data_IF_757186993953
#
_entry.id   IF_757186993953
#
_cell.length_a   1.000
_cell.length_b   1.000
_cell.length_c   1.000
_cell.angle_alpha   90.00
_cell.angle_beta   90.00
_cell.angle_gamma   90.00
#
_symmetry.space_group_name_H-M   'P 1'
#
loop_
_entity.id
_entity.type
_entity.pdbx_description
1 polymer ?
#
# COMPACT_ATOMS: atom_id res chain seq x y z
N UNK A 1 9.10 6.07 -24.59
CA UNK A 1 7.98 4.97 -24.13
C UNK A 1 6.87 5.55 -24.21
N UNK A 2 5.37 4.72 -23.78
CA UNK A 2 4.08 5.37 -23.92
C UNK A 2 3.54 5.68 -22.37
N UNK A 3 4.67 5.23 -21.47
CA UNK A 3 3.86 6.23 -20.12
C UNK A 3 5.46 7.33 -19.34
N UNK A 4 5.15 8.03 -18.71
CA UNK A 4 6.15 8.27 -17.72
C UNK A 4 5.52 8.87 -16.29
N UNK A 5 6.02 8.84 -15.18
CA UNK A 5 6.03 9.19 -13.94
C UNK A 5 6.52 10.45 -13.14
N UNK A 6 5.91 10.75 -12.54
CA UNK A 6 6.86 11.74 -11.16
C UNK A 6 7.15 13.35 -11.88
N UNK A 7 6.46 13.40 -12.63
CA UNK A 7 6.78 15.21 -13.07
C UNK A 7 5.59 15.87 -11.99
N UNK A 8 5.98 15.77 -10.55
CA UNK A 8 6.29 16.92 -9.57
C UNK A 8 6.47 18.26 -9.96
N UNK A 9 7.57 18.62 -10.43
CA UNK A 9 7.43 20.39 -10.91
C UNK A 9 6.39 20.95 -11.93
N UNK A 10 5.34 20.13 -12.74
CA UNK A 10 4.39 20.78 -13.25
C UNK A 10 3.44 21.12 -12.45
N UNK A 11 3.29 20.18 -11.81
CA UNK A 11 2.37 20.59 -10.67
C UNK A 11 2.81 21.46 -9.58
N UNK A 12 3.63 22.37 -9.52
CA UNK A 12 3.75 22.66 -8.48
C UNK A 12 3.78 24.26 -8.70
N UNK A 13 2.87 24.62 -8.01
CA UNK A 13 2.19 25.75 -7.63
C UNK A 13 0.64 25.90 -8.40
N UNK A 14 0.00 24.61 -7.86
CA UNK A 14 -1.14 24.38 -8.56
C UNK A 14 -2.30 24.77 -7.45
N UNK A 15 -3.19 25.48 -7.24
CA UNK A 15 -4.32 26.13 -6.14
C UNK A 15 -5.19 25.05 -6.23
N UNK A 16 -5.32 24.17 -5.65
CA UNK A 16 -7.05 23.00 -5.61
C UNK A 16 -8.61 24.51 -5.22
N UNK A 17 -9.53 23.77 -5.51
CA UNK A 17 -10.23 24.77 -5.84
C UNK A 17 -10.88 24.66 -3.92
N UNK A 18 -10.68 23.44 -2.96
CA UNK A 18 -10.70 23.27 -1.80
C UNK A 18 -9.44 22.27 -1.19
N UNK A 19 -8.28 23.20 -0.90
CA UNK A 19 -7.09 22.64 -0.43
C UNK A 19 -7.00 21.26 0.60
N UNK A 20 -8.28 21.33 1.64
CA UNK A 20 -8.80 20.62 2.19
C UNK A 20 -9.11 19.08 2.19
N UNK A 21 -10.01 19.09 0.44
CA UNK A 21 -10.33 18.00 -0.15
C UNK A 21 -9.75 17.73 -1.34
N UNK A 22 -8.70 18.38 -1.90
CA UNK A 22 -8.00 18.26 -3.06
C UNK A 22 -6.40 18.25 -3.07
N UNK A 23 -6.11 17.33 -3.72
CA UNK A 23 -4.10 17.21 -3.91
C UNK A 23 -3.83 16.96 -4.79
N UNK A 24 -3.00 17.43 -6.07
CA UNK A 24 -2.06 17.51 -7.30
C UNK A 24 -1.07 17.14 -7.30
N UNK A 25 -0.95 15.27 -6.93
CA UNK A 25 0.48 15.00 -7.06
C UNK A 25 1.05 15.39 -8.29
N UNK A 26 2.42 15.00 -8.08
CA UNK A 26 3.23 15.01 -9.47
C UNK A 26 2.82 13.72 -10.54
N UNK A 27 2.19 14.04 -12.04
CA UNK A 27 1.47 13.64 -12.80
C UNK A 27 2.40 12.14 -13.29
N UNK A 28 1.81 10.97 -13.04
CA UNK A 28 1.81 9.84 -13.93
C UNK A 28 0.87 9.98 -15.24
N UNK A 29 1.50 9.48 -16.38
CA UNK A 29 0.90 10.06 -17.98
C UNK A 29 1.34 8.95 -18.74
N UNK A 30 0.09 8.36 -19.23
CA UNK A 30 -0.12 7.17 -20.11
C UNK A 30 -0.73 7.58 -21.55
N UNK A 31 0.00 7.73 -22.26
CA UNK A 31 -0.14 7.88 -23.93
C UNK A 31 -1.07 6.80 -24.68
N UNK A 32 -2.39 6.86 -24.85
CA UNK A 32 -3.19 5.90 -25.85
C UNK A 32 -2.80 6.35 -27.35
N UNK A 33 -3.52 5.61 -28.18
CA UNK A 33 -3.26 5.04 -29.44
C UNK A 33 -3.61 6.73 -30.52
N UNK A 34 -4.97 6.47 -29.95
CA UNK A 34 -6.03 7.83 -30.53
C UNK A 34 -5.19 9.24 -29.63
N UNK A 35 -3.95 9.24 -29.44
CA UNK A 35 -3.52 10.52 -28.75
C UNK A 35 -4.02 11.09 -27.96
N UNK A 36 -4.95 10.46 -27.11
CA UNK A 36 -4.97 11.13 -25.61
C UNK A 36 -4.21 10.36 -24.32
N UNK A 37 -4.38 11.16 -23.91
CA UNK A 37 -3.63 11.26 -21.83
C UNK A 37 -4.35 10.55 -20.57
N UNK A 38 -4.19 9.32 -20.70
CA UNK A 38 -4.41 9.21 -18.85
C UNK A 38 -3.50 9.99 -17.59
N UNK A 39 -3.90 10.77 -17.17
CA UNK A 39 -3.38 11.36 -15.62
C UNK A 39 -4.23 11.15 -14.92
N UNK A 40 -3.14 10.54 -13.73
CA UNK A 40 -3.17 9.50 -12.70
C UNK A 40 -2.61 10.81 -11.40
N UNK A 41 -2.84 12.09 -11.17
CA UNK A 41 -2.58 12.72 -10.10
C UNK A 41 -3.24 13.82 -9.39
N UNK A 42 -4.52 13.33 -9.21
CA UNK A 42 -5.54 14.21 -8.60
C UNK A 42 -6.04 13.41 -7.69
N UNK A 43 -5.60 13.58 -6.11
CA UNK A 43 -6.75 12.70 -4.69
C UNK A 43 -7.37 13.49 -4.27
N UNK A 44 -8.34 12.91 -3.88
CA UNK A 44 -9.57 13.62 -3.16
C UNK A 44 -9.54 12.92 -1.47
N UNK A 45 -9.45 13.43 -0.84
CA UNK A 45 -9.66 13.37 0.56
C UNK A 45 -11.16 13.32 1.29
N UNK A 46 -11.40 13.09 2.09
CA UNK A 46 -12.47 12.91 3.27
C UNK A 46 -14.02 11.73 2.60
N UNK A 47 -13.48 11.10 1.96
CA UNK A 47 -14.42 9.90 1.71
C UNK A 47 -14.51 8.20 2.40
N UNK A 48 -15.04 8.77 3.34
CA UNK A 48 -15.28 7.47 4.38
C UNK A 48 -16.61 6.54 4.07
N UNK A 49 -17.68 6.83 2.99
CA UNK A 49 -19.15 6.40 2.83
C UNK A 49 -18.67 5.68 1.75
N UNK A 50 -19.36 4.38 1.54
CA UNK A 50 -19.72 3.85 0.01
C UNK A 50 -21.42 3.94 -0.21
N UNK A 51 -22.09 4.63 -0.28
CA UNK A 51 -22.75 5.03 -1.08
C UNK A 51 -23.20 5.29 -2.12
N UNK A 52 -23.57 5.10 -3.03
CA UNK A 52 -23.35 4.59 -4.26
C UNK A 52 -23.73 5.65 -4.98
N UNK A 53 -25.04 7.13 -4.50
CA UNK A 53 -25.32 8.26 -4.95
C UNK A 53 -24.08 9.16 -4.43
N UNK A 54 -23.94 9.60 -3.18
CA UNK A 54 -22.32 10.05 -2.60
C UNK A 54 -21.23 9.74 -3.56
N UNK A 55 -20.84 8.79 -3.72
CA UNK A 55 -19.83 8.53 -4.62
C UNK A 55 -20.01 9.11 -6.09
N UNK A 56 -21.09 8.61 -6.59
CA UNK A 56 -21.74 9.40 -8.35
C UNK A 56 -21.72 11.23 -8.08
N UNK A 57 -21.82 11.47 -7.55
CA UNK A 57 -22.23 13.38 -6.66
C UNK A 57 -20.48 13.28 -6.85
N UNK A 58 -19.75 13.27 -5.97
CA UNK A 58 -18.39 13.76 -5.14
C UNK A 58 -17.02 13.14 -6.96
N UNK A 59 -17.61 11.74 -8.14
CA UNK A 59 -17.45 11.89 -8.63
C UNK A 59 -17.42 13.19 -9.87
N UNK A 60 -18.31 14.06 -9.80
CA UNK A 60 -19.07 14.79 -10.69
C UNK A 60 -18.38 15.98 -10.20
N UNK A 61 -18.26 16.18 -8.98
CA UNK A 61 -17.41 17.37 -8.53
C UNK A 61 -16.18 17.30 -8.68
N UNK A 62 -15.27 16.06 -8.58
CA UNK A 62 -13.99 16.60 -8.99
C UNK A 62 -13.60 16.12 -10.45
N UNK A 63 -14.79 15.64 -11.66
CA UNK A 63 -14.91 16.40 -12.56
C UNK A 63 -14.51 17.45 -12.97
N UNK A 64 -14.93 18.67 -12.13
CA UNK A 64 -14.75 19.83 -12.22
C UNK A 64 -13.35 20.61 -11.49
N UNK A 65 -12.91 19.68 -10.94
CA UNK A 65 -11.60 19.77 -10.64
C UNK A 65 -10.38 19.35 -11.17
N UNK A 66 -10.78 18.29 -12.44
CA UNK A 66 -10.22 18.53 -12.94
C UNK A 66 -9.70 19.07 -14.23
N UNK A 67 -11.01 19.85 -14.65
CA UNK A 67 -11.05 20.50 -15.90
C UNK A 67 -9.98 21.71 -15.21
N UNK A 68 -10.34 22.08 -14.05
CA UNK A 68 -8.65 22.91 -13.43
C UNK A 68 -7.72 22.49 -13.40
N UNK A 69 -7.51 21.53 -13.42
CA UNK A 69 -5.94 20.73 -13.13
C UNK A 69 -5.99 20.75 -14.78
N UNK A 70 -6.75 21.06 -15.59
CA UNK A 70 -6.40 20.51 -17.58
C UNK A 70 -5.95 22.24 -17.54
N UNK A 71 -6.66 23.05 -17.47
CA UNK A 71 -6.66 24.76 -17.35
C UNK A 71 -4.74 25.06 -16.81
N UNK A 72 -4.78 25.04 -15.70
CA UNK A 72 -3.45 24.76 -14.79
C UNK A 72 -2.41 24.04 -15.71
N UNK A 73 -2.50 22.98 -16.86
CA UNK A 73 -1.58 22.50 -17.26
C UNK A 73 -0.95 23.35 -18.58
N UNK A 74 -2.37 23.81 -19.32
CA UNK A 74 -2.44 24.59 -20.28
C UNK A 74 -1.58 25.81 -20.35
N UNK A 75 -1.50 26.25 -19.01
CA UNK A 75 -0.84 27.74 -18.58
C UNK A 75 0.55 27.46 -18.09
N UNK A 76 1.41 26.25 -17.32
CA UNK A 76 2.14 25.99 -16.74
C UNK A 76 2.79 25.39 -17.77
N UNK A 77 2.97 24.73 -18.53
CA UNK A 77 3.51 24.31 -19.92
C UNK A 77 2.83 24.34 -21.34
N UNK A 78 2.58 25.69 -21.69
CA UNK A 78 1.43 25.07 -23.31
C UNK A 78 2.18 24.36 -24.10
N UNK A 79 3.65 24.31 -24.03
CA UNK A 79 3.98 23.39 -25.19
C UNK A 79 3.73 22.22 -25.39
N UNK A 80 3.63 21.31 -24.08
CA UNK A 80 3.23 20.00 -23.76
C UNK A 80 1.64 20.04 -23.66
N UNK A 81 0.88 21.04 -22.80
CA UNK A 81 -0.70 20.99 -22.54
C UNK A 81 -1.29 21.84 -23.51
N UNK A 82 -0.84 23.34 -24.55
CA UNK A 82 -1.61 24.63 -24.88
C UNK A 82 -2.66 23.99 -25.44
N UNK A 83 -3.05 23.15 -26.21
CA UNK A 83 -4.19 22.41 -26.82
C UNK A 83 -4.96 21.49 -26.08
N UNK A 84 -4.43 20.78 -24.59
CA UNK A 84 -5.37 19.78 -24.25
C UNK A 84 -6.76 20.62 -23.99
N UNK A 85 -7.50 19.51 -23.88
CA UNK A 85 -9.10 19.48 -23.13
C UNK A 85 -9.50 18.22 -22.92
N UNK A 86 -9.68 18.10 -21.15
CA UNK A 86 -10.21 17.16 -20.49
C UNK A 86 -11.43 16.18 -21.73
N UNK A 87 -10.52 14.89 -21.84
CA UNK A 87 -11.86 13.69 -22.55
C UNK A 87 -12.92 13.31 -21.63
N UNK A 88 -12.28 13.52 -20.30
CA UNK A 88 -13.36 12.50 -19.53
C UNK A 88 -12.33 12.23 -18.31
N UNK A 89 -13.16 11.91 -17.29
CA UNK A 89 -12.88 11.48 -16.17
C UNK A 89 -13.30 10.10 -15.66
N UNK A 90 -12.33 9.28 -15.25
CA UNK A 90 -12.53 7.84 -14.46
C UNK A 90 -14.32 7.50 -14.53
N UNK A 91 -14.71 6.52 -15.41
CA UNK A 91 -16.19 6.08 -14.56
C UNK A 91 -16.32 5.95 -13.38
N UNK A 92 -15.61 5.96 -11.83
CA UNK A 92 -15.77 5.52 -10.71
C UNK A 92 -14.58 6.14 -10.06
N UNK A 93 -14.46 6.44 -9.28
CA UNK A 93 -13.58 6.94 -8.43
C UNK A 93 -12.63 5.60 -7.43
N UNK A 94 -11.82 6.00 -7.76
CA UNK A 94 -10.61 4.79 -7.15
C UNK A 94 -10.25 4.51 -5.70
N UNK A 95 -11.51 3.72 -5.02
CA UNK A 95 -11.05 3.96 -3.40
C UNK A 95 -9.62 2.82 -3.62
N UNK A 96 -8.84 3.59 -2.39
CA UNK A 96 -7.69 2.68 -2.46
C UNK A 96 -7.73 1.72 -1.97
N UNK A 97 -8.26 2.30 -0.34
CA UNK A 97 -9.05 0.95 0.61
C UNK A 97 -10.36 1.65 1.10
N UNK A 98 -11.16 0.36 1.94
CA UNK A 98 -12.32 0.71 2.68
C UNK A 98 -12.98 -0.44 4.01
N UNK A 99 -13.00 -1.39 3.50
CA UNK A 99 -13.37 -2.87 4.03
C UNK A 99 -12.35 -3.77 4.18
N UNK A 100 -11.86 -4.39 4.99
CA UNK A 100 -11.10 -6.02 4.82
C UNK A 100 -12.02 -6.65 5.19
N UNK A 101 -12.48 -7.86 4.51
CA UNK A 101 -12.80 -9.10 4.57
C UNK A 101 -12.57 -9.79 6.32
N UNK A 102 -13.13 -10.48 6.87
CA UNK A 102 -12.98 -11.15 7.93
C UNK A 102 -12.92 -12.59 7.11
N UNK A 103 -11.67 -12.88 6.70
CA UNK A 103 -11.59 -14.21 6.36
C UNK A 103 -11.17 -15.66 6.60
N UNK A 104 -10.87 -16.37 6.13
CA UNK A 104 -10.19 -17.47 7.23
C UNK A 104 -8.80 -17.06 7.50
N UNK A 105 -8.23 -16.65 6.73
CA UNK A 105 -6.93 -16.15 7.12
C UNK A 105 -6.83 -14.73 6.66
N UNK A 106 -6.15 -13.65 7.74
CA UNK A 106 -6.01 -12.28 6.79
C UNK A 106 -4.38 -12.41 6.85
N UNK A 107 -4.00 -12.06 5.87
CA UNK A 107 -2.34 -12.09 5.33
C UNK A 107 -2.30 -10.31 6.18
N UNK A 108 -1.27 -10.75 7.13
CA UNK A 108 -0.09 -9.63 7.48
C UNK A 108 1.14 -9.04 7.12
N UNK A 109 1.16 -7.38 7.34
CA UNK A 109 2.12 -6.83 6.95
C UNK A 109 3.52 -7.37 6.46
N UNK A 110 3.65 -7.94 7.51
CA UNK A 110 5.27 -8.17 7.88
C UNK A 110 5.34 -9.29 6.91
N UNK A 111 4.24 -10.51 6.83
CA UNK A 111 4.53 -11.59 6.09
C UNK A 111 4.64 -11.48 4.66
N UNK A 112 3.82 -10.08 3.78
CA UNK A 112 3.97 -9.44 2.71
C UNK A 112 5.80 -8.93 2.67
N UNK A 113 6.18 -8.10 3.22
CA UNK A 113 7.29 -7.79 3.68
C UNK A 113 8.58 -8.41 3.83
N UNK A 114 8.81 -9.86 4.53
CA UNK A 114 9.39 -10.61 4.59
C UNK A 114 9.37 -11.85 3.47
N UNK A 115 8.17 -11.41 2.66
CA UNK A 115 8.15 -12.65 1.38
C UNK A 115 7.93 -14.09 2.17
N UNK A 116 6.44 -14.27 2.79
CA UNK A 116 6.33 -15.24 3.45
C UNK A 116 5.56 -16.39 2.04
N UNK A 117 6.18 -17.25 2.39
CA UNK A 117 5.38 -18.44 1.38
C UNK A 117 4.36 -19.16 2.17
N UNK A 118 2.54 -19.36 1.51
CA UNK A 118 2.07 -20.62 2.02
C UNK A 118 1.69 -21.97 1.03
N UNK A 119 1.97 -23.37 2.29
CA UNK A 119 1.20 -23.98 1.01
C UNK A 119 0.22 -24.20 0.06
N UNK A 120 -0.91 -23.18 0.56
CA UNK A 120 -2.19 -22.75 -0.07
C UNK A 120 -2.40 -21.69 -0.94
N UNK A 121 -1.32 -21.09 -1.20
CA UNK A 121 -0.70 -20.04 -2.11
C UNK A 121 -1.03 -20.13 -2.89
N UNK A 122 -2.39 -19.34 -3.80
CA UNK A 122 -2.95 -18.69 -4.93
C UNK A 122 -2.26 -17.87 -6.20
N UNK A 123 -1.83 -17.00 -5.46
CA UNK A 123 -1.03 -16.11 -6.04
C UNK A 123 0.62 -15.83 -5.51
N UNK A 124 1.03 -14.83 -6.13
CA UNK A 124 2.50 -14.69 -5.55
C UNK A 124 2.48 -13.10 -6.05
N UNK A 125 2.38 -12.02 -4.87
CA UNK A 125 2.94 -10.53 -4.91
C UNK A 125 3.98 -10.31 -4.96
N UNK A 126 4.24 -9.08 -4.96
CA UNK A 126 5.73 -8.44 -4.60
C UNK A 126 5.80 -7.17 -4.87
N UNK A 127 4.68 -6.15 -4.92
CA UNK A 127 4.73 -4.71 -4.92
C UNK A 127 5.34 -3.84 -3.30
N UNK A 128 5.85 -3.02 -4.07
CA UNK A 128 6.36 -2.21 -2.81
C UNK A 128 5.08 -2.05 -1.73
N UNK A 129 5.08 -2.02 0.09
CA UNK A 129 4.11 -1.65 0.74
C UNK A 129 4.28 0.34 0.61
N UNK A 130 3.38 0.56 -0.40
CA UNK A 130 2.97 1.89 -0.77
C UNK A 130 1.62 2.57 -1.03
N UNK A 131 1.41 2.93 0.58
CA UNK A 131 0.32 3.70 0.58
C UNK A 131 0.26 4.89 0.71
N UNK A 132 -1.27 5.60 0.03
CA UNK A 132 -1.00 6.76 0.05
C UNK A 132 -1.16 7.67 1.04
N UNK A 133 -0.96 9.26 0.92
CA UNK A 133 -1.71 10.06 2.29
C UNK A 133 -3.34 9.44 2.70
N UNK A 134 -3.83 9.67 3.60
CA UNK A 134 -5.11 9.64 4.10
C UNK A 134 -5.35 11.58 4.31
N UNK A 135 -4.64 12.18 4.35
CA UNK A 135 -5.01 13.74 4.70
C UNK A 135 -4.12 14.33 3.52
N UNK A 136 -4.45 15.48 3.15
CA UNK A 136 -4.22 16.48 2.96
C UNK A 136 -2.62 17.24 3.37
N UNK A 137 -1.56 16.92 2.22
CA UNK A 137 -0.39 17.30 2.63
C UNK A 137 0.59 16.54 3.87
N UNK A 138 -0.27 15.18 4.07
CA UNK A 138 0.51 14.02 4.76
C UNK A 138 1.60 13.31 3.77
N UNK A 139 2.41 13.11 4.04
CA UNK A 139 3.86 12.36 3.39
C UNK A 139 2.94 10.74 3.42
N UNK A 140 3.35 10.32 1.68
CA UNK A 140 2.96 9.12 1.74
C UNK A 140 3.67 7.83 2.49
N UNK A 141 2.94 6.78 2.95
CA UNK A 141 3.21 5.43 3.33
C UNK A 141 4.34 4.43 2.26
N UNK A 142 5.48 4.30 2.90
CA UNK A 142 6.37 3.58 2.18
C UNK A 142 6.90 3.10 3.02
N UNK A 143 6.31 1.70 3.19
CA UNK A 143 7.13 0.73 4.44
C UNK A 143 8.03 -0.29 4.25
N UNK A 144 8.44 -0.48 2.56
CA UNK A 144 9.59 -0.99 2.34
C UNK A 144 9.40 -1.82 0.96
N UNK A 145 10.15 -2.38 0.21
CA UNK A 145 9.96 -3.41 -0.56
C UNK A 145 10.24 -4.79 -0.08
N UNK A 146 8.61 -6.05 -0.65
CA UNK A 146 8.70 -6.73 -0.07
C UNK A 146 9.61 -7.95 -0.84
N UNK A 147 9.97 -9.27 -0.29
CA UNK A 147 10.52 -10.21 -1.21
C UNK A 147 9.20 -10.80 -1.46
N UNK A 148 9.13 -11.59 -2.87
CA UNK A 148 7.85 -11.94 -3.36
C UNK A 148 7.43 -12.84 -2.13
N UNK A 149 6.03 -12.87 -2.30
CA UNK A 149 5.27 -13.23 -0.91
C UNK A 149 3.60 -14.21 -1.69
N UNK A 150 3.22 -14.70 -1.00
CA UNK A 150 2.46 -15.62 -1.21
C UNK A 150 0.78 -15.36 -0.74
N UNK A 151 -0.19 -15.60 -1.91
CA UNK A 151 -1.84 -15.25 -1.48
C UNK A 151 -2.17 -16.87 -0.61
N UNK A 152 -2.83 -16.78 0.23
CA UNK A 152 -3.06 -18.58 0.60
C UNK A 152 -4.70 -18.03 0.40
N UNK A 153 -4.79 -18.85 -0.14
CA UNK A 153 -6.63 -18.89 -0.65
C UNK A 153 -7.63 -19.00 0.12
N UNK A 154 -7.28 -19.34 1.48
CA UNK A 154 -7.79 -18.71 2.58
C UNK A 154 -8.01 -17.36 3.33
N UNK A 155 -7.12 -16.38 2.58
CA UNK A 155 -7.61 -14.91 2.36
C UNK A 155 -8.27 -14.49 1.38
N UNK A 156 -8.96 -15.52 0.75
CA UNK A 156 -10.29 -15.21 -0.41
C UNK A 156 -11.66 -15.49 0.17
N UNK A 157 -11.44 -16.61 1.01
CA UNK A 157 -13.10 -17.68 1.72
C UNK A 157 -13.55 -16.51 3.13
N UNK A 158 -14.36 -16.02 2.68
CA UNK A 158 -15.01 -15.51 4.35
C UNK A 158 -15.32 -16.89 5.46
N UNK A 159 -15.08 -16.07 6.52
CA UNK A 159 -15.44 -16.62 7.61
C UNK A 159 -16.94 -17.69 7.75
N UNK A 160 -18.06 -16.48 7.55
CA UNK A 160 -19.40 -16.81 7.94
C UNK A 160 -20.38 -17.69 6.90
N UNK A 161 -19.49 -17.51 5.08
CA UNK A 161 -20.08 -17.73 3.81
C UNK A 161 -19.28 -18.73 3.17
N UNK A 162 -19.97 -19.75 2.78
CA UNK A 162 -19.31 -21.41 2.34
C UNK A 162 -18.80 -21.33 0.94
N UNK A 163 -20.54 -20.34 0.13
CA UNK A 163 -19.84 -19.72 -1.52
C UNK A 163 -19.90 -18.93 -1.79
N UNK A 164 -19.12 -18.20 -1.36
CA UNK A 164 -18.80 -16.79 -1.66
C UNK A 164 -16.86 -17.08 -1.47
N UNK A 165 -16.46 -16.25 -2.55
CA UNK A 165 -14.94 -15.72 -2.88
C UNK A 165 -15.05 -14.19 -2.93
N UNK A 166 -14.08 -13.51 -2.30
CA UNK A 166 -13.67 -12.04 -2.42
C UNK A 166 -12.06 -12.09 -3.04
N UNK A 167 -12.50 -11.25 -4.26
CA UNK A 167 -10.81 -11.27 -4.90
C UNK A 167 -10.89 -10.02 -5.54
N UNK A 168 -10.84 -9.39 -4.35
CA UNK A 168 -10.80 -8.01 -4.32
C UNK A 168 -9.69 -7.15 -3.56
N UNK A 169 -9.69 -5.76 -3.87
CA UNK A 169 -8.88 -5.01 -2.31
C UNK A 169 -9.26 -5.58 -1.18
N UNK A 170 -10.81 -5.43 -1.11
CA UNK A 170 -11.18 -6.11 -0.01
C UNK A 170 -11.62 -7.58 0.91
N UNK A 171 -10.33 -8.20 -0.09
CA UNK A 171 -9.98 -9.78 0.81
C UNK A 171 -9.81 -9.42 2.00
N UNK A 172 -9.00 -10.75 2.87
CA UNK A 172 -8.25 -11.07 3.84
C UNK A 172 -7.36 -10.47 4.03
N UNK A 173 -6.91 -9.19 4.41
CA UNK A 173 -5.65 -8.52 4.18
C UNK A 173 -5.48 -7.67 5.64
N UNK A 174 -4.35 -7.56 6.26
CA UNK A 174 -4.39 -5.92 7.04
C UNK A 174 -4.30 -5.19 5.81
N UNK A 175 -4.62 -3.93 6.64
CA UNK A 175 -4.86 -2.27 6.55
C UNK A 175 -3.29 -2.57 5.49
N UNK A 176 -2.29 -2.18 5.78
CA UNK A 176 -0.42 -2.06 5.82
C UNK A 176 -0.38 -3.44 4.34
N UNK A 177 -0.99 -4.62 4.52
CA UNK A 177 -1.10 -5.59 3.43
C UNK A 177 -1.52 -5.73 2.54
N UNK A 178 -2.66 -4.74 2.81
CA UNK A 178 -3.24 -4.32 1.65
C UNK A 178 -2.66 -3.21 0.22
N UNK A 179 -1.24 -2.28 1.51
CA UNK A 179 -0.52 -1.44 0.61
C UNK A 179 0.32 -1.99 -0.74
N UNK A 180 0.28 -3.48 -0.37
CA UNK A 180 0.86 -4.10 -1.86
C UNK A 180 -0.10 -5.22 -2.51
N UNK A 181 -0.63 -5.60 -2.18
CA UNK A 181 -1.52 -6.40 -2.08
C UNK A 181 -2.75 -6.45 -2.91
N UNK A 182 -3.26 -5.28 -3.30
CA UNK A 182 -4.29 -4.26 -3.76
C UNK A 182 -4.26 -4.15 -5.08
N UNK A 183 -2.93 -4.14 -5.63
CA UNK A 183 -2.53 -3.78 -6.92
C UNK A 183 -3.42 -4.86 -7.92
N UNK A 184 -3.65 -4.24 -8.88
CA UNK A 184 -4.73 -5.05 -9.98
C UNK A 184 -4.06 -6.24 -11.01
N UNK A 185 -2.37 -6.00 -10.90
CA UNK A 185 -1.75 -7.72 -11.35
C UNK A 185 -2.04 -8.48 -10.45
N UNK A 186 -2.11 -8.51 -9.15
CA UNK A 186 -2.03 -9.51 -7.98
C UNK A 186 -3.70 -9.57 -8.20
N UNK A 187 -4.91 -8.58 -8.12
CA UNK A 187 -6.12 -8.66 -8.05
C UNK A 187 -6.65 -9.66 -9.30
N UNK A 188 -5.83 -9.73 -10.62
CA UNK A 188 -6.30 -10.60 -12.05
C UNK A 188 -5.89 -11.77 -11.33
N UNK A 189 -4.71 -11.85 -10.58
CA UNK A 189 -4.56 -13.50 -10.24
C UNK A 189 -4.99 -14.39 -9.58
N UNK A 190 -5.61 -13.49 -8.70
CA UNK A 190 -6.70 -13.77 -7.56
C UNK A 190 -8.12 -14.27 -8.40
N UNK A 191 -8.31 -13.28 -8.98
CA UNK A 191 -9.70 -13.05 -9.28
C UNK A 191 -9.68 -14.90 -10.22
N UNK A 192 -8.28 -15.14 -10.93
CA UNK A 192 -7.71 -16.30 -12.23
C UNK A 192 -7.94 -17.42 -10.93
N UNK A 193 -7.65 -17.36 -9.43
CA UNK A 193 -7.11 -18.29 -8.53
C UNK A 193 -8.91 -18.94 -8.05
N UNK A 194 -9.83 -17.92 -8.07
CA UNK A 194 -11.23 -18.06 -7.21
C UNK A 194 -11.97 -18.63 -8.99
N UNK A 195 -11.80 -18.54 -9.96
CA UNK A 195 -12.72 -18.97 -11.42
C UNK A 195 -12.15 -20.59 -11.37
N UNK A 196 -10.57 -20.77 -10.93
CA UNK A 196 -10.46 -22.27 -10.95
C UNK A 196 -10.98 -23.37 -9.98
N UNK A 197 -11.31 -22.64 -9.02
CA UNK A 197 -11.65 -22.98 -7.24
C UNK A 197 -13.06 -23.02 -7.71
N UNK A 198 -13.55 -22.13 -8.23
CA UNK A 198 -15.15 -22.17 -8.50
C UNK A 198 -15.27 -23.68 -9.37
N UNK A 199 -14.46 -24.12 -10.61
CA UNK A 199 -14.58 -24.81 -11.31
C UNK A 199 -14.39 -25.90 -10.96
N UNK A 200 -13.27 -26.23 -10.26
CA UNK A 200 -13.46 -27.30 -9.08
C UNK A 200 -14.37 -27.97 -8.03
N UNK A 201 -15.27 -27.04 -7.88
CA UNK A 201 -16.24 -27.53 -7.01
C UNK A 201 -17.71 -27.40 -7.99
N UNK A 202 -17.58 -27.73 -9.12
CA UNK A 202 -18.48 -27.98 -9.83
C UNK A 202 -18.63 -29.23 -10.02
N UNK A 203 -20.07 -29.98 -9.66
CA UNK A 203 -20.15 -31.05 -9.83
C UNK A 203 -20.38 -31.68 -11.20
N UNK A 204 -20.46 -30.84 -12.53
CA UNK A 204 -20.34 -31.78 -13.84
C UNK A 204 -19.12 -31.84 -14.08
N UNK A 205 -18.85 -32.80 -14.74
CA UNK A 205 -16.89 -33.42 -15.42
C UNK A 205 -16.93 -32.01 -16.49
N UNK A 206 -15.74 -31.12 -16.19
CA UNK A 206 -15.18 -30.26 -17.25
C UNK A 206 -14.00 -31.58 -17.78
N UNK A 207 -13.70 -31.42 -19.57
CA UNK A 207 -12.18 -31.92 -19.41
C UNK A 207 -11.37 -31.95 -18.98
N UNK A 208 -10.59 -32.94 -18.13
CA UNK A 208 -9.07 -33.01 -17.29
C UNK A 208 -9.24 -32.70 -15.47
N UNK A 209 -10.43 -32.46 -15.44
CA UNK A 209 -10.55 -32.15 -13.49
C UNK A 209 -11.22 -33.44 -13.08
N UNK A 210 -10.14 -33.79 -11.66
CA UNK A 210 -10.48 -34.62 -11.05
C UNK A 210 -11.88 -34.21 -10.15
N UNK A 211 -12.97 -35.23 -10.45
CA UNK A 211 -13.97 -35.07 -9.32
C UNK A 211 -13.53 -35.05 -7.68
N UNK A 212 -13.28 -33.45 -7.09
CA UNK A 212 -13.11 -33.51 -5.68
C UNK A 212 -14.33 -32.96 -5.27
N UNK A 213 -15.29 -34.30 -4.12
CA UNK A 213 -16.41 -34.54 -3.79
C UNK A 213 -16.48 -32.99 -2.64
N UNK A 214 -16.32 -32.30 -2.83
CA UNK A 214 -16.04 -30.98 -1.95
C UNK A 214 -17.62 -29.87 -2.01
N UNK A 215 -18.35 -29.49 -0.85
CA UNK A 215 -19.31 -29.12 -1.10
C UNK A 215 -19.39 -27.28 -1.08
N UNK A 216 -18.02 -26.98 -0.39
CA UNK A 216 -18.23 -25.72 -0.31
C UNK A 216 -16.14 -25.48 -0.26
N UNK A 217 -16.16 -23.54 -0.37
CA UNK A 217 -14.64 -22.84 -0.22
C UNK A 217 -14.24 -23.10 0.95
N UNK A 218 -14.83 -23.66 2.16
CA UNK A 218 -14.46 -24.13 3.39
C UNK A 218 -13.53 -25.28 3.60
N UNK A 219 -14.14 -26.24 2.74
CA UNK A 219 -13.96 -27.64 3.01
C UNK A 219 -12.51 -27.53 1.81
N UNK A 220 -12.93 -27.07 0.46
CA UNK A 220 -11.37 -26.90 -0.31
C UNK A 220 -10.55 -26.23 0.57
N UNK A 221 -10.39 -24.99 1.30
CA UNK A 221 -9.56 -24.77 2.18
C UNK A 221 -8.55 -25.29 2.84
N UNK A 222 -9.98 -26.32 3.37
CA UNK A 222 -8.88 -27.71 4.34
C UNK A 222 -8.16 -28.67 3.63
N UNK A 223 -8.84 -28.90 2.56
CA UNK A 223 -8.63 -30.17 1.82
C UNK A 223 -7.04 -29.79 1.44
N UNK A 224 -5.90 -30.36 1.59
CA UNK A 224 -4.57 -30.34 0.90
C UNK A 224 -4.85 -30.98 -0.30
N UNK A 225 -5.29 -32.37 -1.04
CA UNK A 225 -5.37 -32.57 -1.77
C UNK A 225 -6.19 -31.58 -2.83
N UNK A 226 -7.22 -30.81 -2.68
CA UNK A 226 -8.11 -30.06 -3.47
C UNK A 226 -7.12 -28.79 -3.49
N UNK A 227 -6.50 -28.12 -2.24
CA UNK A 227 -5.59 -27.04 -2.79
C UNK A 227 -4.27 -27.86 -3.67
N UNK A 228 -3.90 -28.92 -3.73
CA UNK A 228 -2.50 -29.24 -4.65
C UNK A 228 -3.79 -29.51 -5.82
N UNK A 229 -4.49 -29.74 -6.33
CA UNK A 229 -5.39 -29.53 -7.74
C UNK A 229 -5.41 -28.41 -7.94
N UNK A 230 -5.85 -27.50 -6.87
CA UNK A 230 -5.92 -25.95 -7.41
C UNK A 230 -4.93 -25.24 -8.09
N UNK A 231 -3.41 -25.86 -7.02
CA UNK A 231 -2.04 -24.81 -7.15
C UNK A 231 -1.95 -25.95 -9.06
N UNK A 232 -2.16 -26.91 -9.07
CA UNK A 232 -1.40 -27.80 -10.25
C UNK A 232 -2.35 -27.02 -11.39
N UNK A 233 -3.47 -26.98 -11.49
CA UNK A 233 -4.48 -26.29 -12.63
C UNK A 233 -4.14 -24.63 -12.80
N UNK A 234 -4.12 -24.25 -11.59
CA UNK A 234 -2.96 -22.70 -12.15
C UNK A 234 -1.71 -22.64 -12.39
N UNK A 235 -0.99 -23.40 -12.18
CA UNK A 235 0.06 -23.61 -12.84
C UNK A 235 0.18 -23.55 -14.37
N UNK A 236 -0.32 -24.88 -14.65
CA UNK A 236 -0.97 -25.22 -15.54
C UNK A 236 -1.51 -24.24 -16.91
N UNK A 237 -1.95 -23.30 -16.78
CA UNK A 237 -2.59 -21.61 -16.77
C UNK A 237 -1.55 -20.87 -16.57
N UNK A 238 -0.29 -20.68 -16.90
CA UNK A 238 0.90 -19.77 -16.54
C UNK A 238 1.06 -19.21 -15.04
N UNK A 239 0.43 -19.43 -14.13
CA UNK A 239 0.64 -18.66 -12.94
C UNK A 239 1.93 -18.86 -12.27
N UNK A 240 2.42 -17.90 -11.77
CA UNK A 240 3.63 -18.36 -10.52
C UNK A 240 3.25 -18.56 -9.23
N UNK A 241 3.40 -19.41 -8.17
CA UNK A 241 2.53 -19.73 -7.57
C UNK A 241 3.48 -19.55 -6.06
N UNK A 242 4.93 -19.57 -6.79
CA UNK A 242 5.99 -19.44 -5.30
C UNK A 242 7.69 -18.79 -6.40
N UNK A 243 8.59 -18.39 -5.37
CA UNK A 243 9.36 -17.77 -5.65
C UNK A 243 11.02 -18.30 -4.84
N UNK A 244 11.88 -18.26 -5.37
CA UNK A 244 12.98 -18.81 -4.80
C UNK A 244 13.43 -17.84 -4.08
N UNK A 245 13.16 -16.57 -4.23
CA UNK A 245 13.76 -15.49 -3.52
C UNK A 245 12.90 -15.35 -2.42
N UNK A 246 13.43 -15.11 -1.01
CA UNK A 246 12.87 -15.11 -0.03
C UNK A 246 13.38 -13.80 0.99
N UNK A 247 12.83 -13.06 2.20
CA UNK A 247 13.13 -12.34 3.05
C UNK A 247 13.72 -12.56 4.44
N UNK A 248 14.89 -11.67 4.91
CA UNK A 248 15.32 -11.65 5.76
C UNK A 248 15.30 -11.86 6.98
N UNK A 249 14.77 -12.46 7.56
CA UNK A 249 14.15 -12.63 9.35
C UNK A 249 15.09 -12.00 10.16
N UNK A 250 14.93 -10.78 10.79
CA UNK A 250 15.83 -10.66 12.24
C UNK A 250 15.23 -10.53 13.42
N UNK A 251 14.81 -12.17 13.59
CA UNK A 251 14.10 -12.09 14.97
C UNK A 251 14.82 -12.15 16.28
N UNK A 252 16.34 -12.63 16.23
CA UNK A 252 16.91 -12.30 17.34
C UNK A 252 17.93 -11.09 17.26
N UNK A 253 17.62 -9.88 16.21
CA UNK A 253 18.23 -9.09 16.32
C UNK A 253 17.19 -7.52 17.44
N UNK A 254 17.54 -6.71 18.31
CA UNK A 254 16.99 -5.77 19.31
C UNK A 254 16.02 -4.97 18.45
N UNK A 255 14.84 -4.92 18.52
CA UNK A 255 13.90 -3.83 18.34
C UNK A 255 12.98 -4.77 17.57
N UNK A 256 13.15 -6.42 16.92
CA UNK A 256 12.30 -6.33 15.92
C UNK A 256 10.85 -6.93 16.30
N UNK A 257 10.84 -7.47 17.77
CA UNK A 257 9.19 -7.33 17.51
C UNK A 257 8.40 -5.84 17.59
N UNK A 258 9.20 -4.75 18.06
CA UNK A 258 8.46 -3.47 17.72
C UNK A 258 8.34 -3.02 16.88
N UNK A 259 9.47 -3.84 15.96
CA UNK A 259 9.49 -2.68 14.45
C UNK A 259 8.44 -3.65 14.01
N UNK A 260 7.98 -4.76 14.00
CA UNK A 260 6.75 -5.92 13.21
C UNK A 260 5.47 -4.97 13.71
N UNK A 261 5.76 -4.93 14.98
CA UNK A 261 4.47 -4.14 15.82
C UNK A 261 3.85 -2.74 15.35
N UNK A 262 4.92 -2.15 15.40
CA UNK A 262 4.82 -0.76 13.94
C UNK A 262 4.81 -1.07 12.88
N UNK A 263 5.25 -1.88 12.01
CA UNK A 263 4.77 -2.17 10.37
C UNK A 263 3.63 -2.64 10.65
N UNK A 264 2.73 -3.39 11.35
CA UNK A 264 1.31 -4.09 11.43
C UNK A 264 0.50 -2.53 11.29
N UNK A 265 0.84 -1.22 11.94
CA UNK A 265 -0.03 -0.34 12.27
C UNK A 265 0.85 0.68 11.39
N UNK A 266 1.13 0.54 9.87
CA UNK A 266 1.57 1.84 9.20
C UNK A 266 2.72 2.72 9.65
N UNK A 267 3.59 2.28 10.96
CA UNK A 267 4.43 3.07 11.53
C UNK A 267 5.56 2.78 11.53
N UNK A 268 6.34 2.15 10.41
CA UNK A 268 7.95 1.71 10.41
C UNK A 268 8.06 1.82 8.88
N UNK A 269 8.24 3.05 8.55
CA UNK A 269 8.81 3.45 7.23
C UNK A 269 10.46 2.24 6.95
N UNK A 270 10.47 2.69 5.55
CA UNK A 270 11.31 1.92 5.10
C UNK A 270 11.78 2.37 3.55
N UNK A 271 13.17 2.36 3.07
CA UNK A 271 13.17 2.90 1.98
C UNK A 271 13.09 1.88 1.09
N UNK A 272 13.00 2.16 -0.23
CA UNK A 272 12.54 1.23 -1.45
C UNK A 272 14.38 -0.39 -1.67
N UNK A 273 15.42 0.22 -1.12
CA UNK A 273 16.14 -0.57 -1.23
C UNK A 273 16.28 -1.78 -0.02
N UNK A 274 15.47 -1.47 0.85
CA UNK A 274 15.30 -2.61 1.55
C UNK A 274 14.63 -3.41 1.16
N UNK A 275 14.70 -4.57 0.36
CA UNK A 275 13.94 -5.57 -0.41
C UNK A 275 14.31 -6.95 0.99
N UNK A 276 12.38 -6.89 1.22
CA UNK A 276 12.46 -8.15 2.29
C UNK A 276 13.34 -8.36 3.58
N UNK A 277 13.18 -7.35 4.01
CA UNK A 277 13.83 -6.92 5.52
C UNK A 277 13.29 -6.11 6.12
N UNK A 278 13.55 -5.67 7.74
CA UNK A 278 13.59 -4.71 8.33
C UNK A 278 14.56 -3.96 8.16
N UNK A 279 15.38 -4.51 7.91
CA UNK A 279 16.98 -3.89 8.03
C UNK A 279 16.99 -3.08 9.40
N UNK A 280 17.50 -3.61 10.29
CA UNK A 280 17.04 -3.07 11.76
C UNK A 280 18.68 -2.57 12.46
N UNK A 281 19.92 -3.97 11.88
CA UNK A 281 21.22 -2.90 11.88
C UNK A 281 21.54 -1.59 11.54
N UNK A 282 20.57 -0.88 9.86
CA UNK A 282 20.90 -0.16 9.00
C UNK A 282 20.29 1.04 9.55
N UNK A 283 21.27 2.18 9.32
CA UNK A 283 20.66 3.60 9.83
C UNK A 283 19.44 3.61 9.07
N UNK A 284 18.52 3.99 9.92
CA UNK A 284 17.19 4.61 9.76
C UNK A 284 17.21 6.18 9.19
N UNK A 285 16.71 6.35 8.14
CA UNK A 285 16.67 8.11 8.27
C UNK A 285 16.05 8.88 8.51
N UNK A 286 16.39 10.24 8.66
CA UNK A 286 15.29 11.24 9.16
C UNK A 286 14.27 11.44 8.53
N UNK A 287 14.03 11.34 7.34
CA UNK A 287 12.43 11.23 6.71
C UNK A 287 11.60 10.00 7.17
N UNK A 288 12.09 9.06 7.11
CA UNK A 288 11.56 7.92 7.68
C UNK A 288 10.84 8.10 9.13
N UNK A 289 12.13 8.19 9.73
CA UNK A 289 11.54 8.41 11.58
C UNK A 289 10.55 9.49 11.56
N UNK A 290 10.58 10.72 10.90
CA UNK A 290 10.02 12.10 10.76
C UNK A 290 7.82 11.56 10.34
N UNK A 291 8.55 10.68 9.30
CA UNK A 291 7.07 10.19 8.86
C UNK A 291 6.44 9.11 9.50
N UNK A 292 7.08 8.50 10.28
CA UNK A 292 6.33 7.28 11.16
C UNK A 292 5.78 8.37 12.64
N UNK A 293 6.34 9.35 13.12
CA UNK A 293 6.12 10.48 13.81
C UNK A 293 4.50 11.20 13.26
N UNK A 294 4.57 11.36 12.23
CA UNK A 294 3.94 12.49 11.52
C UNK A 294 2.31 11.65 11.30
N UNK A 295 2.38 10.28 10.66
CA UNK A 295 1.28 9.37 10.49
C UNK A 295 0.31 9.35 11.86
N UNK A 296 1.35 9.10 12.93
CA UNK A 296 0.80 8.66 14.55
C UNK A 296 0.34 10.04 14.92
N UNK A 297 1.02 11.19 14.89
CA UNK A 297 0.31 12.44 15.34
C UNK A 297 -1.08 13.01 14.31
N UNK A 298 -0.73 12.84 13.19
CA UNK A 298 -2.11 13.04 12.27
C UNK A 298 -3.26 12.00 13.16
N UNK A 299 -3.55 10.85 13.32
CA UNK A 299 -4.24 10.21 13.19
C UNK A 299 -4.77 9.95 14.99
N UNK A 300 -4.00 9.88 16.12
CA UNK A 300 -4.04 10.01 17.12
C UNK A 300 -3.21 11.22 18.29
N UNK A 301 -2.45 11.66 17.22
CA UNK A 301 -1.78 12.63 18.19
C UNK A 301 -2.23 14.35 18.88
N UNK A 302 -1.75 14.95 19.71
CA UNK A 302 -2.13 16.25 20.10
C UNK A 302 -1.19 17.21 19.15
N UNK A 303 -1.99 17.78 18.63
CA UNK A 303 -1.71 19.02 17.41
C UNK A 303 -0.01 19.85 17.62
N UNK A 304 0.10 19.77 18.53
CA UNK A 304 1.25 20.10 19.23
C UNK A 304 2.47 19.84 19.06
N UNK A 305 2.35 18.58 19.40
CA UNK A 305 3.71 17.53 18.78
C UNK A 305 3.78 17.68 17.29
N UNK A 306 2.87 17.30 16.86
CA UNK A 306 2.20 17.57 15.40
C UNK A 306 2.61 18.63 14.62
N UNK A 307 2.98 19.70 14.77
CA UNK A 307 3.39 20.77 14.65
C UNK A 307 4.57 20.83 14.76
N UNK A 308 5.34 20.67 15.45
CA UNK A 308 7.12 19.89 16.26
C UNK A 308 7.53 19.27 14.95
N UNK A 309 6.39 18.09 14.59
CA UNK A 309 7.22 16.86 13.61
C UNK A 309 7.55 18.06 11.79
N UNK A 310 5.75 18.73 11.88
CA UNK A 310 5.88 19.58 10.23
C UNK A 310 6.92 20.29 10.38
N UNK A 311 6.96 20.63 11.48
CA UNK A 311 8.02 22.27 11.44
C UNK A 311 9.86 21.59 11.48
N UNK A 312 9.83 20.05 12.40
CA UNK A 312 11.24 19.38 12.06
C UNK A 312 11.40 19.28 10.48
N UNK A 313 10.53 18.83 9.35
CA UNK A 313 10.36 18.07 8.26
C UNK A 313 11.05 19.30 7.33
N UNK A 314 10.15 20.78 7.86
CA UNK A 314 10.54 21.88 7.18
C UNK A 314 12.19 22.45 7.02
N UNK A 315 12.34 22.40 8.39
CA UNK A 315 13.79 23.01 8.32
C UNK A 315 14.87 22.25 7.75
N UNK A 316 14.61 20.73 8.29
CA UNK A 316 15.41 19.47 7.34
C UNK A 316 15.32 19.31 6.38
N UNK A 317 14.53 19.60 5.33
CA UNK A 317 14.25 19.15 3.87
C UNK A 317 15.26 18.93 3.08
N UNK A 318 16.30 19.46 3.30
CA UNK A 318 17.74 19.08 2.54
C UNK A 318 18.28 17.59 3.31
N UNK A 319 17.73 16.74 3.89
CA UNK A 319 18.82 16.07 4.79
C UNK A 319 17.46 15.28 5.50
N UNK A 320 16.65 15.19 4.51
CA UNK A 320 15.55 13.88 5.30
C UNK A 320 15.77 12.44 4.60
N UNK A 321 16.89 12.96 3.16
CA UNK A 321 17.18 11.08 2.88
C UNK A 321 19.01 10.84 3.33
N UNK A 322 19.19 11.56 4.84
CA UNK A 322 20.38 11.09 5.33
C UNK A 322 20.22 10.28 6.33
N UNK A 323 20.95 9.56 6.94
CA UNK A 323 20.91 8.74 8.29
C UNK A 323 20.39 9.75 9.37
N UNK A 324 19.59 9.36 10.06
CA UNK A 324 19.60 10.37 11.71
C UNK A 324 20.53 10.48 12.51
N UNK A 325 21.20 11.32 12.67
CA UNK A 325 22.29 11.36 13.66
C UNK A 325 21.93 11.54 15.19
N UNK A 326 22.39 11.08 16.39
CA UNK A 326 21.95 10.90 17.56
C UNK A 326 21.81 12.60 18.08
N UNK A 327 22.54 13.07 17.81
CA UNK A 327 22.58 14.89 18.46
C UNK A 327 21.18 15.23 17.95
N UNK A 328 20.53 15.05 16.69
CA UNK A 328 19.72 16.17 15.92
C UNK A 328 18.43 14.97 16.56
N UNK A 329 18.75 13.55 16.94
CA UNK A 329 17.13 12.80 17.62
C UNK A 329 17.13 13.41 19.09
N UNK A 330 18.24 13.96 19.57
CA UNK A 330 18.05 14.09 21.29
C UNK A 330 17.53 15.44 20.93
N UNK A 331 17.79 16.29 19.96
CA UNK A 331 16.69 17.77 19.97
C UNK A 331 15.17 17.73 19.52
N UNK A 332 14.95 16.53 18.59
CA UNK A 332 14.06 16.07 17.96
C UNK A 332 12.62 15.74 19.71
N UNK A 333 13.69 15.03 19.96
CA UNK A 333 13.22 14.27 21.41
C UNK A 333 13.04 15.64 22.39
N UNK A 334 14.08 17.00 22.71
CA UNK A 334 13.41 17.66 23.69
C UNK A 334 12.71 18.42 22.78
N UNK A 335 12.13 18.86 21.76
CA UNK A 335 10.73 19.43 21.42
C UNK A 335 9.94 18.76 21.38
N UNK A 336 9.84 17.44 21.69
CA UNK A 336 8.88 16.57 21.63
C UNK A 336 8.27 16.50 23.42
N UNK A 337 9.20 17.11 24.11
CA UNK A 337 9.11 16.82 25.56
C UNK A 337 9.62 15.58 25.90
N UNK A 338 10.28 15.23 25.28
CA UNK A 338 11.10 13.71 25.77
C UNK A 338 12.75 13.98 26.17
N UNK A 339 12.93 12.54 27.09
CA UNK A 339 14.47 12.68 27.58
C UNK A 339 15.73 12.25 26.29
N UNK A 340 16.20 13.06 26.38
CA UNK A 340 17.95 12.36 25.50
C UNK A 340 17.91 11.01 26.00
N UNK A 341 18.68 10.31 24.93
CA UNK A 341 19.07 8.84 24.83
C UNK A 341 20.60 9.07 24.43
N UNK A 342 21.23 8.11 25.14
CA UNK A 342 22.65 7.83 24.92
C UNK A 342 22.47 6.41 23.53
N UNK A 343 23.77 6.39 23.00
CA UNK A 343 23.65 5.43 21.88
C UNK A 343 24.78 5.79 20.96
N UNK A 344 25.38 5.43 20.00
CA UNK A 344 25.98 5.31 18.96
C UNK A 344 25.37 5.61 17.87
N UNK A 345 26.06 6.41 16.91
CA UNK A 345 26.16 7.10 15.58
C UNK A 345 26.28 6.52 14.43
N UNK A 346 25.46 6.54 13.43
CA UNK A 346 23.93 6.87 13.64
C UNK A 346 22.96 6.00 14.14
N UNK A 347 21.88 6.42 14.57
CA UNK A 347 20.72 5.67 14.94
C UNK A 347 20.23 4.86 14.34
N UNK A 348 20.07 3.21 14.71
CA UNK A 348 20.34 2.55 13.52
C UNK A 348 18.41 2.11 13.97
N UNK A 349 17.79 1.17 12.68
CA UNK A 349 16.51 0.99 12.74
C UNK A 349 16.08 0.34 14.17
N UNK A 350 16.60 -0.63 14.65
CA UNK A 350 16.83 -1.01 15.59
C UNK A 350 16.35 -0.48 16.90
N UNK A 351 17.40 0.64 16.75
CA UNK A 351 16.71 1.78 18.44
C UNK A 351 15.68 2.44 18.10
N UNK A 352 15.98 2.85 16.88
CA UNK A 352 14.59 3.62 16.74
C UNK A 352 12.80 2.96 16.24
N UNK A 353 13.20 1.79 16.14
CA UNK A 353 12.21 0.79 16.52
C UNK A 353 11.34 0.86 18.19
N UNK A 354 12.47 0.66 18.81
CA UNK A 354 12.06 0.25 20.36
C UNK A 354 11.92 2.02 20.42
N UNK A 355 12.64 2.75 20.26
CA UNK A 355 12.25 4.12 20.55
C UNK A 355 10.43 4.53 20.01
N UNK A 356 10.26 4.23 18.84
CA UNK A 356 9.09 4.64 18.13
C UNK A 356 7.64 3.71 18.61
N UNK A 357 7.87 2.70 19.00
CA UNK A 357 6.69 1.25 20.12
C UNK A 357 6.97 2.41 21.60
N UNK A 358 8.08 2.96 22.18
CA UNK A 358 7.33 3.83 23.15
C UNK A 358 6.62 5.18 22.69
N UNK A 359 7.15 5.68 22.02
CA UNK A 359 6.45 6.98 21.52
C UNK A 359 4.60 6.95 21.03
N UNK A 360 4.92 5.77 20.53
CA UNK A 360 3.65 5.60 19.79
C UNK A 360 2.92 4.59 20.04
N UNK A 361 2.45 4.61 21.41
CA UNK A 361 1.67 3.45 22.07
C UNK A 361 -0.18 3.17 21.05
#
# INVERSE_FOLDING_TARGET
GRSGWGFGELVRGYLPSDPSRYTLRGLNLARQDDGSVLVNALLVFGVERVDAYELERLRQEVALEAERVVAYLREKDPLVFGTARLAGVAPALYIRESRHLKALYRLKAEEVLLGRSFPDAVALGGYPLDGQAYSPGETPYLLGTPAPYGVPFRSLVPRELKNLLVVSQAAGFDSVAAFSARVVPLQMALGEAAGVAVALLRRAPQAGLMKVPLADFHELAASGQALEALRKRLAQRGARLSSPEGGRVEAERPGYREAVALLRRGLFAGPYYLKGSLGLSEPILLGDFLANLEHYYRAKGPEERLRVVLKARELYRGELQRPLRRALLNQLLQALGEDKLAGTDPVTRGEAALLLYRLLP
#
